data_IF_053316249918
#
_entry.id   IF_053316249918
#
_cell.length_a   1.000
_cell.length_b   1.000
_cell.length_c   1.000
_cell.angle_alpha   90.00
_cell.angle_beta   90.00
_cell.angle_gamma   90.00
#
_symmetry.space_group_name_H-M   'P 1'
#
loop_
_entity.id
_entity.type
_entity.pdbx_description
1 polymer ?
#
# COMPACT_ATOMS: atom_id res chain seq x y z
N UNK A 1 11.01 -9.88 -23.12
CA UNK A 1 11.98 -8.93 -22.44
C UNK A 1 10.95 -9.41 -20.54
N UNK A 2 11.35 -9.15 -19.73
CA UNK A 2 10.43 -9.02 -18.24
C UNK A 2 9.97 -8.03 -18.62
N UNK A 3 8.58 -8.11 -17.80
CA UNK A 3 7.45 -6.86 -17.81
C UNK A 3 8.20 -6.45 -16.09
N UNK A 4 8.79 -5.84 -16.00
CA UNK A 4 9.40 -4.70 -15.13
C UNK A 4 8.50 -3.73 -14.23
N UNK A 5 8.22 -3.83 -12.98
CA UNK A 5 7.07 -3.59 -12.69
C UNK A 5 7.52 -2.78 -11.55
N UNK A 6 8.77 -2.99 -10.86
CA UNK A 6 9.69 -2.17 -10.02
C UNK A 6 10.65 -2.25 -10.22
N UNK A 7 11.75 -1.26 -9.82
CA UNK A 7 13.40 -1.32 -10.11
C UNK A 7 13.99 -0.34 -9.23
N UNK A 8 14.55 -0.80 -8.69
CA UNK A 8 15.28 -0.18 -7.26
C UNK A 8 16.68 -0.51 -7.60
N UNK A 9 17.18 0.82 -7.49
CA UNK A 9 18.99 0.98 -7.77
C UNK A 9 19.41 1.80 -6.67
N UNK A 10 20.39 0.91 -5.91
CA UNK A 10 21.33 1.71 -4.60
C UNK A 10 20.89 3.04 -4.19
N UNK A 11 19.37 1.87 -3.21
CA UNK A 11 18.43 2.73 -2.12
C UNK A 11 19.23 2.69 -1.12
N UNK A 12 19.47 3.94 -0.56
CA UNK A 12 19.46 3.97 0.52
C UNK A 12 18.86 5.44 1.65
N UNK A 13 18.63 4.69 3.05
CA UNK A 13 17.32 5.77 3.56
C UNK A 13 18.31 5.82 5.44
N UNK A 14 18.67 6.71 5.40
CA UNK A 14 18.80 7.33 6.38
C UNK A 14 17.81 8.05 7.36
N UNK A 15 18.17 8.15 8.73
CA UNK A 15 17.20 8.78 9.82
C UNK A 15 17.89 9.97 10.34
N UNK A 16 17.84 11.33 10.97
CA UNK A 16 17.94 11.86 11.65
C UNK A 16 19.53 12.52 11.15
N UNK A 17 20.34 13.01 12.27
CA UNK A 17 21.76 13.59 11.79
C UNK A 17 22.54 13.58 12.96
N UNK A 18 24.11 13.22 12.64
CA UNK A 18 25.15 13.80 13.27
C UNK A 18 25.07 12.37 14.34
N UNK A 19 25.15 12.28 15.65
CA UNK A 19 25.47 10.97 16.94
C UNK A 19 24.18 10.20 16.64
N UNK A 20 22.88 10.41 16.07
CA UNK A 20 21.52 10.43 16.18
C UNK A 20 21.34 9.38 14.64
N UNK A 21 22.54 9.65 14.11
CA UNK A 21 21.89 9.10 12.46
C UNK A 21 22.19 7.73 12.47
N UNK A 22 20.63 7.12 11.86
CA UNK A 22 20.24 5.51 12.24
C UNK A 22 19.94 5.03 10.66
N UNK A 23 20.83 4.00 10.01
CA UNK A 23 20.42 3.30 8.38
C UNK A 23 19.96 2.27 8.03
N UNK A 24 18.33 2.99 7.63
CA UNK A 24 17.23 2.28 8.05
C UNK A 24 17.49 0.97 6.73
N UNK A 25 18.12 1.88 5.73
CA UNK A 25 18.33 0.99 4.25
C UNK A 25 19.77 1.46 3.80
N UNK A 26 20.59 0.59 3.15
CA UNK A 26 21.83 0.19 3.19
C UNK A 26 22.38 -0.39 1.75
N UNK A 27 22.45 0.34 0.85
CA UNK A 27 22.36 -0.01 -0.59
C UNK A 27 21.58 -1.33 -1.59
N UNK A 28 20.02 -0.88 -1.47
CA UNK A 28 19.77 -1.99 -1.99
C UNK A 28 19.22 -1.85 -3.59
N UNK A 29 19.24 -2.81 -4.12
CA UNK A 29 18.94 -3.23 -5.55
C UNK A 29 18.13 -4.45 -5.73
N UNK A 30 16.58 -4.32 -6.10
CA UNK A 30 15.35 -4.57 -6.40
C UNK A 30 14.81 -4.57 -7.71
N UNK A 31 14.37 -5.75 -8.45
CA UNK A 31 13.73 -5.90 -9.11
C UNK A 31 12.38 -6.53 -9.39
N UNK A 32 11.58 -6.00 -9.90
CA UNK A 32 10.21 -7.29 -9.51
C UNK A 32 9.23 -7.26 -10.99
N UNK A 33 9.05 -8.01 -11.09
CA UNK A 33 8.35 -8.17 -12.81
C UNK A 33 6.90 -8.53 -12.35
N UNK A 34 5.66 -7.76 -13.21
CA UNK A 34 4.67 -7.54 -13.44
C UNK A 34 3.95 -9.55 -12.60
N UNK A 35 3.08 -9.65 -11.91
CA UNK A 35 2.30 -11.20 -11.67
C UNK A 35 3.25 -11.77 -10.48
N UNK A 36 3.93 -11.48 -9.59
CA UNK A 36 5.04 -12.00 -9.05
C UNK A 36 4.75 -11.60 -7.80
N UNK A 37 4.61 -12.28 -6.83
CA UNK A 37 4.24 -12.05 -5.34
C UNK A 37 5.50 -12.01 -4.88
N UNK A 38 5.92 -11.18 -3.82
CA UNK A 38 7.37 -11.18 -3.06
C UNK A 38 7.01 -10.72 -1.88
N UNK A 39 7.66 -11.39 -0.79
CA UNK A 39 8.11 -11.31 0.38
C UNK A 39 8.85 -10.67 0.92
N UNK A 40 8.70 -9.68 1.98
CA UNK A 40 9.85 -8.98 2.49
C UNK A 40 10.41 -9.18 4.27
N UNK A 41 10.76 -10.27 4.40
CA UNK A 41 11.52 -10.77 5.56
C UNK A 41 12.83 -10.53 6.21
N UNK A 42 12.29 -10.51 7.74
CA UNK A 42 13.24 -9.50 8.61
C UNK A 42 12.89 -9.25 9.90
N UNK A 43 14.03 -9.06 10.87
CA UNK A 43 13.96 -8.62 12.58
C UNK A 43 12.80 -7.42 12.01
N UNK A 44 12.54 -7.55 13.61
CA UNK A 44 11.87 -5.89 13.94
C UNK A 44 12.89 -4.84 13.78
N UNK A 45 12.41 -3.70 13.07
CA UNK A 45 13.56 -2.27 13.28
C UNK A 45 14.53 -3.03 11.65
N UNK A 46 14.40 -3.89 11.15
CA UNK A 46 15.15 -3.61 10.02
C UNK A 46 14.80 -3.42 8.44
N UNK A 47 14.10 -1.79 8.36
CA UNK A 47 13.80 -1.40 7.35
C UNK A 47 12.62 -1.33 6.61
N UNK A 48 11.42 -2.94 6.58
CA UNK A 48 10.57 -3.60 5.85
C UNK A 48 9.53 -2.86 5.42
N UNK A 49 9.05 -1.64 6.79
CA UNK A 49 7.75 -0.40 6.13
C UNK A 49 8.35 0.73 6.06
N UNK A 50 10.07 1.05 6.02
CA UNK A 50 10.73 2.12 5.57
C UNK A 50 10.82 1.37 3.90
N UNK A 51 10.97 0.48 4.14
CA UNK A 51 11.34 0.25 2.02
C UNK A 51 9.92 0.21 1.51
N UNK A 52 8.72 -0.63 2.06
CA UNK A 52 7.28 -0.57 1.42
C UNK A 52 6.98 1.01 2.03
N UNK A 53 7.56 1.91 2.26
CA UNK A 53 6.40 3.42 2.11
C UNK A 53 7.45 4.50 0.87
N UNK A 54 8.73 4.01 0.80
CA UNK A 54 9.39 4.24 -0.05
C UNK A 54 8.84 3.65 -1.90
N UNK A 55 8.81 2.44 -1.44
CA UNK A 55 8.23 2.17 -2.99
C UNK A 55 7.02 2.42 -3.37
N UNK A 56 6.08 2.71 -2.03
CA UNK A 56 4.66 3.26 -2.01
C UNK A 56 4.55 4.88 -2.52
N UNK A 57 6.17 5.34 -2.42
CA UNK A 57 6.66 6.78 -2.80
C UNK A 57 5.87 7.70 -1.44
N UNK A 58 5.77 7.21 -0.73
CA UNK A 58 4.74 7.87 0.84
C UNK A 58 6.28 8.29 1.59
N UNK A 59 7.52 8.41 1.48
CA UNK A 59 8.19 8.56 1.74
C UNK A 59 9.95 8.90 0.83
N UNK A 60 10.62 9.93 1.07
CA UNK A 60 11.76 9.98 0.07
C UNK A 60 12.95 9.33 0.47
N UNK A 61 13.74 8.69 -0.29
CA UNK A 61 15.26 8.10 -0.43
C UNK A 61 16.14 8.92 0.19
N UNK A 62 16.99 8.97 1.13
CA UNK A 62 18.39 9.35 0.71
C UNK A 62 19.04 9.36 -0.14
N UNK A 63 19.37 8.47 -0.84
CA UNK A 63 19.78 8.41 -2.17
C UNK A 63 19.69 7.00 -2.94
N UNK A 64 19.65 6.74 -4.10
CA UNK A 64 19.42 5.77 -5.12
C UNK A 64 18.26 6.42 -5.57
N UNK A 65 17.28 5.14 -6.70
CA UNK A 65 16.20 5.52 -7.52
C UNK A 65 15.13 4.17 -7.06
N UNK A 66 13.78 4.72 -7.38
CA UNK A 66 12.35 4.69 -7.67
C UNK A 66 12.04 4.22 -8.66
N UNK A 67 11.58 2.85 -9.51
CA UNK A 67 11.21 3.26 -10.70
C UNK A 67 9.94 2.39 -10.74
N UNK A 68 9.11 2.93 -10.80
CA UNK A 68 7.25 2.50 -10.74
C UNK A 68 6.52 2.46 -12.12
N UNK A 69 6.59 0.93 -13.25
CA UNK A 69 6.37 0.76 -14.63
C UNK A 69 7.56 1.84 -15.08
N UNK A 70 8.76 1.62 -15.12
CA UNK A 70 9.73 2.97 -16.09
C UNK A 70 9.57 4.29 -15.28
N UNK A 71 8.90 5.19 -14.17
CA UNK A 71 8.35 6.07 -13.85
C UNK A 71 9.38 6.76 -13.08
N UNK A 72 10.74 7.30 -12.81
CA UNK A 72 11.04 7.37 -11.15
C UNK A 72 9.94 8.00 -10.59
N UNK A 73 9.74 8.05 -9.51
CA UNK A 73 8.65 8.83 -8.40
C UNK A 73 9.34 10.10 -7.95
N UNK A 74 10.64 9.96 -7.95
CA UNK A 74 10.95 11.34 -6.64
C UNK A 74 11.55 12.20 -7.64
N UNK A 75 11.30 11.97 -9.21
CA UNK A 75 11.77 12.97 -9.95
C UNK A 75 10.54 14.03 -9.96
N UNK A 76 9.46 13.14 -9.83
CA UNK A 76 7.65 14.02 -9.86
C UNK A 76 8.09 14.93 -8.90
N UNK A 77 6.89 15.84 -9.06
CA UNK A 77 6.08 17.43 -8.37
C UNK A 77 5.39 16.26 -7.40
N UNK A 78 5.33 16.93 -6.16
CA UNK A 78 4.62 16.05 -4.91
C UNK A 78 3.19 15.68 -5.57
N UNK A 79 2.65 16.98 -6.03
CA UNK A 79 0.96 16.76 -6.45
C UNK A 79 1.52 15.32 -7.70
N UNK A 80 2.08 15.27 -8.73
CA UNK A 80 1.97 14.21 -9.42
C UNK A 80 2.49 12.74 -8.57
N UNK A 81 3.27 12.89 -7.94
CA UNK A 81 3.50 11.82 -7.68
C UNK A 81 2.34 11.50 -6.78
N UNK A 82 1.45 12.44 -6.07
CA UNK A 82 -0.05 11.65 -5.51
C UNK A 82 -0.64 10.81 -6.07
N UNK A 83 -0.99 11.78 -7.34
CA UNK A 83 -1.61 11.25 -8.44
C UNK A 83 -1.43 10.07 -8.91
N UNK A 84 -0.30 9.73 -9.15
CA UNK A 84 0.51 8.29 -9.97
C UNK A 84 0.24 7.46 -8.82
N UNK A 85 0.23 8.07 -7.28
CA UNK A 85 0.74 6.64 -6.19
C UNK A 85 -1.19 6.18 -6.50
N UNK A 86 -2.03 6.92 -5.90
CA UNK A 86 -3.32 6.64 -6.38
C UNK A 86 -3.73 5.55 -7.45
N UNK A 87 -3.17 6.17 -8.55
CA UNK A 87 -3.54 4.93 -9.85
C UNK A 87 -3.00 3.61 -9.96
N UNK A 88 -1.79 3.86 -9.29
CA UNK A 88 -0.68 2.79 -9.45
C UNK A 88 -0.81 1.84 -8.77
N UNK A 89 -0.60 2.61 -7.15
CA UNK A 89 -0.01 1.74 -5.97
C UNK A 89 -1.08 1.15 -5.09
N UNK A 90 -1.87 0.30 -4.61
CA UNK A 90 -2.91 -0.14 -3.64
C UNK A 90 -1.90 -0.21 -2.41
N UNK A 91 -2.49 0.49 -1.22
CA UNK A 91 -1.88 0.60 -0.38
C UNK A 91 -2.31 -0.06 1.40
N UNK A 92 -2.19 -1.73 2.14
CA UNK A 92 -2.72 -1.87 2.83
C UNK A 92 -1.75 -1.58 4.05
N UNK A 93 -1.83 -0.78 4.81
CA UNK A 93 -1.79 -0.04 6.41
C UNK A 93 -1.71 -1.28 7.44
N UNK A 94 -0.04 -1.48 8.29
CA UNK A 94 -0.01 -1.93 9.42
C UNK A 94 -1.43 -1.83 10.52
N UNK A 95 -1.85 -0.77 10.65
CA UNK A 95 -3.00 0.42 11.07
C UNK A 95 -3.82 0.54 10.04
N UNK A 96 -5.09 0.09 9.83
CA UNK A 96 -6.27 0.04 8.93
C UNK A 96 -6.45 1.67 8.61
N UNK A 97 -6.11 2.43 8.77
CA UNK A 97 -6.12 3.47 8.16
C UNK A 97 -7.76 4.57 7.41
N UNK A 98 -8.98 3.54 8.25
CA UNK A 98 -9.77 3.70 7.70
C UNK A 98 -10.24 5.03 8.25
N UNK A 99 -11.77 5.40 7.57
CA UNK A 99 -12.13 7.00 8.04
C UNK A 99 -13.07 6.00 8.90
N UNK A 100 -13.29 6.52 10.77
CA UNK A 100 -14.41 6.06 11.44
C UNK A 100 -15.70 6.54 11.29
N UNK A 101 -15.54 7.76 10.79
CA UNK A 101 -16.92 8.65 10.30
C UNK A 101 -17.80 7.85 9.11
N UNK A 102 -16.82 7.18 7.91
CA UNK A 102 -17.73 6.63 6.98
C UNK A 102 -17.54 5.40 6.74
N UNK A 103 -18.84 4.82 6.44
CA UNK A 103 -19.49 3.43 5.94
C UNK A 103 -18.35 2.37 5.46
N UNK A 104 -18.46 1.50 5.23
CA UNK A 104 -16.77 0.25 4.62
C UNK A 104 -17.67 1.13 3.27
N UNK A 105 -18.36 1.01 2.45
CA UNK A 105 -18.86 1.18 1.21
C UNK A 105 -17.85 2.51 0.66
N UNK A 106 -18.01 3.42 1.53
CA UNK A 106 -17.31 4.66 1.40
C UNK A 106 -15.90 4.44 1.38
N UNK A 107 -15.52 3.97 2.32
CA UNK A 107 -14.26 4.00 2.81
C UNK A 107 -13.59 3.04 2.08
N UNK A 108 -14.02 2.40 1.15
CA UNK A 108 -13.62 1.28 0.28
C UNK A 108 -14.05 2.45 -1.55
N UNK A 109 -15.11 3.35 -1.88
CA UNK A 109 -15.12 4.18 -2.51
C UNK A 109 -14.11 5.32 -2.70
N UNK A 110 -13.70 5.95 -1.44
CA UNK A 110 -12.90 6.97 -1.23
C UNK A 110 -11.82 7.29 -2.28
N UNK A 111 -10.93 5.70 -2.91
CA UNK A 111 -9.78 6.88 -3.52
C UNK A 111 -10.37 7.48 -5.06
N UNK A 112 -12.03 6.56 -5.51
CA UNK A 112 -12.12 7.08 -6.59
C UNK A 112 -12.95 8.32 -6.61
N UNK A 113 -13.51 8.71 -5.42
CA UNK A 113 -13.95 9.71 -5.37
C UNK A 113 -12.85 11.42 -5.04
N UNK A 114 -11.63 10.55 -4.65
CA UNK A 114 -10.23 11.99 -4.95
C UNK A 114 -9.85 11.95 -6.19
N UNK A 115 -10.18 10.62 -6.98
CA UNK A 115 -9.37 10.92 -8.58
C UNK A 115 -11.06 11.52 -9.45
N UNK A 116 -11.71 11.81 -8.55
CA UNK A 116 -13.31 12.21 -9.49
C UNK A 116 -13.73 11.59 -10.02
N UNK A 117 -14.32 10.26 -9.70
CA UNK A 117 -14.86 9.33 -10.80
C UNK A 117 -15.88 8.40 -9.69
N UNK A 118 -16.70 8.14 -10.15
CA UNK A 118 -17.60 6.96 -9.99
C UNK A 118 -16.74 5.81 -9.65
N UNK A 119 -17.21 5.06 -8.71
CA UNK A 119 -16.71 4.03 -8.16
C UNK A 119 -17.12 2.51 -9.24
N UNK A 120 -16.20 1.97 -9.61
CA UNK A 120 -16.27 0.48 -9.98
C UNK A 120 -17.04 -0.32 -9.32
N UNK A 121 -18.75 0.01 -9.53
CA UNK A 121 -19.44 -1.03 -8.45
C UNK A 121 -19.63 -2.89 -9.00
N UNK A 122 -19.55 -3.05 -9.73
CA UNK A 122 -19.56 -4.38 -10.30
C UNK A 122 -18.24 -5.29 -9.66
N UNK A 123 -17.33 -4.25 -9.86
CA UNK A 123 -15.93 -4.42 -9.39
C UNK A 123 -15.81 -4.89 -7.83
N UNK A 124 -16.28 -3.21 -6.88
CA UNK A 124 -16.31 -3.61 -6.20
C UNK A 124 -17.19 -4.24 -5.21
N UNK A 125 -18.74 -4.66 -5.72
CA UNK A 125 -19.38 -5.69 -5.10
C UNK A 125 -18.66 -6.79 -5.35
N UNK A 126 -18.14 -7.22 -6.48
CA UNK A 126 -16.79 -8.52 -6.50
C UNK A 126 -16.27 -9.22 -5.49
N UNK A 127 -15.02 -7.55 -5.17
CA UNK A 127 -14.37 -7.81 -3.91
C UNK A 127 -15.02 -7.65 -2.85
N UNK A 128 -15.98 -7.09 -2.46
CA UNK A 128 -16.62 -6.70 -1.15
C UNK A 128 -17.08 -8.61 -1.21
N UNK A 129 -17.56 -9.34 -1.73
CA UNK A 129 -17.68 -10.70 -1.66
C UNK A 129 -16.85 -11.58 -1.87
N UNK A 130 -15.87 -11.52 -2.28
CA UNK A 130 -15.12 -12.22 -2.21
C UNK A 130 -14.20 -12.28 -0.47
N UNK A 131 -14.57 -11.05 -0.36
CA UNK A 131 -13.40 -10.79 0.81
C UNK A 131 -14.67 -11.02 2.40
N UNK A 132 -15.49 -11.31 1.87
CA UNK A 132 -16.85 -11.88 3.30
C UNK A 132 -17.44 -10.39 3.85
N UNK A 133 -17.22 -9.40 3.30
CA UNK A 133 -17.80 -8.06 3.54
C UNK A 133 -18.95 -7.19 3.35
N UNK A 134 -19.43 -7.92 1.78
CA UNK A 134 -20.52 -7.21 1.29
C UNK A 134 -22.07 -6.82 2.43
N UNK A 135 -22.30 -7.64 3.36
CA UNK A 135 -23.25 -7.58 4.31
C UNK A 135 -23.12 -6.69 5.31
N UNK A 136 -21.62 -5.52 5.00
CA UNK A 136 -21.21 -4.67 6.13
C UNK A 136 -21.29 -3.23 5.53
N UNK A 137 -21.69 -3.32 4.32
CA UNK A 137 -21.41 -2.28 3.34
C UNK A 137 -21.89 -1.00 4.02
N UNK A 138 -22.73 -0.90 4.49
CA UNK A 138 -23.81 0.15 5.79
C UNK A 138 -22.98 0.52 6.67
N UNK A 139 -21.83 -0.43 7.12
CA UNK A 139 -21.44 -0.19 8.40
C UNK A 139 -20.54 0.46 9.00
N UNK A 140 -20.39 1.33 10.03
CA UNK A 140 -19.64 2.53 9.90
C UNK A 140 -18.20 1.61 10.18
N UNK A 141 -17.10 2.10 9.81
CA UNK A 141 -15.82 1.67 10.16
C UNK A 141 -15.29 1.02 11.69
N UNK A 142 -15.83 2.05 12.35
CA UNK A 142 -16.15 2.17 13.76
C UNK A 142 -16.43 0.80 14.59
N UNK A 143 -17.67 -0.12 13.83
CA UNK A 143 -18.69 -0.69 14.18
C UNK A 143 -17.65 -2.16 14.16
N UNK A 144 -16.63 -2.39 13.30
CA UNK A 144 -16.02 -3.31 13.00
C UNK A 144 -15.07 -4.21 13.73
N UNK A 145 -14.88 -5.12 13.85
CA UNK A 145 -13.89 -6.21 14.35
C UNK A 145 -12.64 -5.75 13.88
N UNK A 146 -11.48 -6.21 14.49
CA UNK A 146 -10.17 -5.52 13.13
C UNK A 146 -10.02 -5.91 12.36
N UNK A 147 -10.02 -7.29 12.14
CA UNK A 147 -9.98 -8.16 10.98
C UNK A 147 -10.95 -8.11 10.05
N UNK A 148 -12.23 -7.34 10.29
CA UNK A 148 -13.53 -6.98 8.96
C UNK A 148 -12.58 -5.73 8.66
N UNK A 149 -11.94 -4.59 9.79
CA UNK A 149 -11.65 -3.64 9.22
C UNK A 149 -10.07 -3.76 8.25
N UNK A 150 -9.50 -4.59 8.65
CA UNK A 150 -8.50 -5.09 7.37
C UNK A 150 -8.88 -5.67 6.19
N UNK A 151 -9.92 -6.51 6.26
CA UNK A 151 -10.56 -6.72 4.73
C UNK A 151 -10.96 -5.34 3.93
N UNK A 152 -11.81 -4.40 4.92
CA UNK A 152 -11.97 -3.03 4.07
C UNK A 152 -10.94 -2.67 3.62
N UNK A 153 -9.98 -2.32 4.33
CA UNK A 153 -8.44 -1.95 4.26
C UNK A 153 -7.92 -2.36 3.03
N UNK A 154 -7.96 -4.14 2.80
CA UNK A 154 -7.56 -4.49 1.29
C UNK A 154 -8.52 -4.25 0.55
N UNK A 155 -9.46 -4.25 0.24
CA UNK A 155 -10.71 -3.87 -0.54
C UNK A 155 -10.68 -2.37 -1.45
N UNK A 156 -10.39 -1.42 -0.06
CA UNK A 156 -10.03 0.18 -0.23
C UNK A 156 -8.58 0.07 -1.58
N UNK A 157 -7.86 -0.98 -1.23
CA UNK A 157 -6.19 -0.71 -1.71
C UNK A 157 -6.42 -1.06 -3.15
N UNK A 158 -7.47 -2.46 -3.35
CA UNK A 158 -8.15 -2.82 -4.39
C UNK A 158 -8.81 -2.31 -5.33
N UNK A 159 -9.52 -1.26 -5.08
CA UNK A 159 -10.52 -0.57 -5.58
C UNK A 159 -10.27 0.22 -7.14
N UNK A 160 -9.10 0.89 -6.93
CA UNK A 160 -8.63 1.36 -8.32
C UNK A 160 -8.00 0.34 -9.48
N UNK A 161 -8.01 -1.33 -8.78
CA UNK A 161 -7.14 -1.94 -9.63
C UNK A 161 -5.76 -1.69 -10.03
N UNK A 162 -5.19 -1.39 -8.79
CA UNK A 162 -3.44 -0.77 -9.01
C UNK A 162 -2.94 -1.97 -9.60
N UNK A 163 -1.67 -1.50 -10.24
CA UNK A 163 -0.53 -2.10 -10.87
C UNK A 163 0.22 -2.65 -9.69
N UNK A 164 0.34 -2.31 -8.17
CA UNK A 164 0.96 -2.53 -7.57
C UNK A 164 0.16 -3.07 -6.40
N UNK A 165 0.49 -3.62 -5.24
CA UNK A 165 -0.20 -3.60 -4.43
C UNK A 165 1.14 -4.13 -3.13
N UNK A 166 1.24 -3.08 -2.41
CA UNK A 166 2.15 -3.05 -0.86
C UNK A 166 1.58 -3.19 0.17
N UNK A 167 1.70 -4.43 0.92
CA UNK A 167 0.90 -4.47 2.61
C UNK A 167 1.99 -4.56 3.25
N UNK A 168 2.26 -3.60 4.60
CA UNK A 168 3.16 -3.95 5.69
C UNK A 168 2.24 -4.50 6.67
N UNK A 169 2.47 -5.49 6.83
CA UNK A 169 2.17 -6.36 8.20
C UNK A 169 0.71 -7.23 8.04
N UNK A 170 -0.03 -7.27 7.01
CA UNK A 170 -1.24 -7.68 6.07
C UNK A 170 -1.85 -8.16 7.50
N UNK A 171 -1.20 -9.06 8.12
CA UNK A 171 -1.84 -10.14 8.98
C UNK A 171 -1.54 -10.03 10.56
N UNK A 172 -0.93 -8.68 11.14
CA UNK A 172 -0.57 -8.81 11.98
C UNK A 172 -1.17 -8.56 13.38
N UNK A 173 -2.68 -8.13 12.64
CA UNK A 173 -3.61 -8.01 13.47
C UNK A 173 -4.85 -8.91 13.65
N UNK A 174 -4.90 -9.68 12.62
CA UNK A 174 -5.57 -11.08 12.18
C UNK A 174 -5.41 -12.06 14.01
N UNK A 175 -6.66 -12.37 14.44
CA UNK A 175 -6.75 -14.09 14.53
C UNK A 175 -6.24 -15.01 13.93
N UNK A 176 -5.36 -15.76 14.76
CA UNK A 176 -4.41 -17.02 14.41
C UNK A 176 -5.53 -17.83 13.56
N UNK A 177 -6.73 -17.80 13.63
CA UNK A 177 -7.70 -18.34 12.60
C UNK A 177 -8.39 -17.73 11.38
N UNK A 178 -7.29 -16.88 11.09
CA UNK A 178 -7.98 -16.05 9.83
C UNK A 178 -6.56 -15.20 8.99
N UNK A 179 -5.45 -15.53 9.49
CA UNK A 179 -4.42 -15.49 8.58
C UNK A 179 -3.81 -16.47 7.74
N UNK A 180 -4.74 -17.59 7.23
CA UNK A 180 -4.29 -18.30 6.73
C UNK A 180 -4.62 -18.44 5.72
#
# INVERSE_FOLDING_TARGET
MKDIIVEIKGLEKTYGKNEAETKAIQGIDLTITREEFVSIVGKSGSGKSTLLNIIGGLERPTSGEVQIEGTNLFDMKDTSRTIFRRKHIGYVFQFFNLIPEMTVYENICLPSYLDHKDPDEDFIQTVMEKLGIYEKKGKYAAELSGGEQQRVAVARALSLKPSILLADEPSGNLDKKNGE
#
